data_IF_100624890030
#
_entry.id   IF_100624890030
#
_cell.length_a   1.000
_cell.length_b   1.000
_cell.length_c   1.000
_cell.angle_alpha   90.00
_cell.angle_beta   90.00
_cell.angle_gamma   90.00
#
_symmetry.space_group_name_H-M   'P 1'
#
loop_
_entity.id
_entity.type
_entity.pdbx_description
1 polymer ?
#
# COMPACT_ATOMS: atom_id res chain seq x y z
N UNK A 1 -16.41 -20.80 -15.76
CA UNK A 1 -15.78 -20.07 -17.40
C UNK A 1 -15.16 -18.64 -17.33
N UNK A 2 -16.71 -17.78 -16.82
CA UNK A 2 -15.92 -16.22 -17.28
C UNK A 2 -14.68 -15.70 -15.97
N UNK A 3 -14.59 -16.58 -15.30
CA UNK A 3 -13.11 -15.98 -14.41
C UNK A 3 -11.72 -16.52 -15.48
N UNK A 4 -11.93 -17.61 -15.96
CA UNK A 4 -10.57 -18.01 -17.02
C UNK A 4 -10.74 -16.98 -18.15
N UNK A 5 -11.58 -16.41 -18.54
CA UNK A 5 -11.73 -15.82 -19.93
C UNK A 5 -11.46 -14.05 -19.13
N UNK A 6 -11.89 -13.79 -18.32
CA UNK A 6 -11.92 -12.35 -17.88
C UNK A 6 -10.61 -12.18 -17.01
N UNK A 7 -9.80 -12.97 -16.34
CA UNK A 7 -8.94 -13.13 -15.42
C UNK A 7 -7.61 -13.33 -16.06
N UNK A 8 -7.93 -15.25 -16.06
CA UNK A 8 -6.65 -15.83 -16.29
C UNK A 8 -6.28 -15.43 -17.89
N UNK A 9 -6.81 -15.58 -19.38
CA UNK A 9 -6.34 -15.19 -20.34
C UNK A 9 -5.91 -13.99 -20.61
N UNK A 10 -6.37 -12.38 -20.36
CA UNK A 10 -4.93 -11.39 -19.85
C UNK A 10 -3.84 -11.62 -19.31
N UNK A 11 -4.31 -12.36 -18.06
CA UNK A 11 -2.77 -12.54 -16.85
C UNK A 11 -1.67 -13.20 -18.28
N UNK A 12 -1.99 -14.41 -18.57
CA UNK A 12 -1.43 -15.82 -19.35
C UNK A 12 -1.13 -14.62 -20.52
N UNK A 13 -1.46 -13.82 -21.44
CA UNK A 13 -1.10 -12.77 -22.59
C UNK A 13 -0.19 -12.29 -22.25
N UNK A 14 -0.51 -11.76 -20.96
CA UNK A 14 0.78 -10.53 -20.30
C UNK A 14 2.24 -11.04 -20.85
N UNK A 15 1.85 -12.62 -19.77
CA UNK A 15 3.28 -12.89 -19.22
C UNK A 15 3.85 -13.55 -20.58
N UNK A 16 2.96 -13.78 -21.84
CA UNK A 16 3.77 -14.22 -23.26
C UNK A 16 4.18 -12.92 -23.62
N UNK A 17 3.04 -11.93 -23.70
CA UNK A 17 3.89 -10.73 -24.39
C UNK A 17 5.56 -10.43 -23.55
N UNK A 18 5.82 -10.69 -22.06
CA UNK A 18 7.03 -10.71 -21.94
C UNK A 18 8.18 -10.87 -22.33
N UNK A 19 8.07 -12.15 -22.87
CA UNK A 19 8.44 -13.01 -23.77
C UNK A 19 9.01 -12.46 -25.38
N UNK A 20 8.08 -11.25 -25.78
CA UNK A 20 8.62 -10.83 -27.07
C UNK A 20 9.38 -9.45 -27.09
N UNK A 21 9.80 -9.14 -28.70
CA UNK A 21 9.66 -7.88 -28.30
C UNK A 21 8.54 -7.30 -29.29
N UNK A 22 7.57 -6.50 -28.99
CA UNK A 22 6.39 -5.73 -29.20
C UNK A 22 6.42 -4.12 -28.70
N UNK A 23 6.32 -3.30 -29.86
CA UNK A 23 5.43 -2.03 -29.46
C UNK A 23 4.24 -1.23 -30.16
N UNK A 24 3.68 -0.64 -29.72
CA UNK A 24 2.42 0.34 -29.66
C UNK A 24 2.91 1.18 -31.20
N UNK A 25 3.94 1.19 -31.17
CA UNK A 25 3.61 2.34 -32.09
C UNK A 25 4.53 1.66 -33.66
N UNK A 26 5.02 0.70 -33.55
CA UNK A 26 6.16 0.09 -34.92
C UNK A 26 4.95 -0.92 -35.17
N UNK A 27 4.39 -1.13 -35.98
CA UNK A 27 3.44 -2.50 -36.44
C UNK A 27 4.53 -4.07 -37.06
N UNK A 28 4.93 -3.72 -35.81
CA UNK A 28 6.74 -5.05 -35.78
C UNK A 28 6.56 -6.20 -35.21
N UNK A 29 6.82 -7.65 -36.57
CA UNK A 29 6.31 -8.45 -36.26
C UNK A 29 6.96 -9.01 -34.48
N UNK A 30 5.81 -9.49 -33.88
CA UNK A 30 5.70 -9.92 -32.54
C UNK A 30 7.55 -11.06 -32.85
N UNK A 31 8.25 -10.35 -32.45
CA UNK A 31 9.78 -11.47 -32.46
C UNK A 31 10.15 -11.79 -30.91
N UNK A 32 9.82 -13.52 -31.03
CA UNK A 32 10.03 -14.02 -29.64
C UNK A 32 11.71 -14.04 -29.60
N UNK A 33 12.00 -13.14 -27.95
CA UNK A 33 13.56 -12.61 -27.59
C UNK A 33 13.80 -13.63 -26.04
N UNK A 34 12.64 -14.42 -26.04
CA UNK A 34 13.22 -15.18 -24.72
C UNK A 34 12.99 -14.41 -23.15
N UNK A 35 13.95 -14.47 -22.38
CA UNK A 35 14.02 -13.91 -21.13
C UNK A 35 14.98 -12.80 -21.50
N UNK A 36 15.58 -12.28 -22.55
CA UNK A 36 16.15 -10.89 -22.89
C UNK A 36 15.71 -9.55 -21.77
N UNK A 37 14.49 -9.34 -22.12
CA UNK A 37 13.31 -8.45 -21.56
C UNK A 37 13.77 -8.92 -19.67
N UNK A 38 13.37 -9.87 -18.94
CA UNK A 38 13.32 -9.92 -17.39
C UNK A 38 14.83 -9.79 -17.51
N UNK A 39 16.47 -10.39 -17.98
CA UNK A 39 16.96 -10.08 -17.36
C UNK A 39 18.09 -8.74 -17.73
N UNK A 40 17.52 -7.98 -18.31
CA UNK A 40 17.61 -6.46 -19.32
C UNK A 40 16.93 -5.47 -17.83
N UNK A 41 15.89 -6.33 -17.10
CA UNK A 41 15.13 -5.15 -16.10
C UNK A 41 16.28 -5.70 -14.94
N UNK A 42 16.45 -6.34 -14.96
CA UNK A 42 17.15 -7.28 -13.35
C UNK A 42 18.47 -6.85 -13.61
N UNK A 43 18.79 -6.45 -14.09
CA UNK A 43 20.75 -6.67 -14.13
C UNK A 43 21.13 -5.20 -14.41
N UNK A 44 20.51 -4.18 -15.63
CA UNK A 44 20.58 -3.34 -16.43
C UNK A 44 20.00 -2.08 -16.29
N UNK A 45 18.25 -2.03 -15.58
CA UNK A 45 17.65 -1.31 -15.35
C UNK A 45 17.79 -0.26 -14.28
N UNK A 46 18.66 1.09 -14.42
CA UNK A 46 19.01 1.85 -13.45
C UNK A 46 16.98 2.18 -12.66
N UNK A 47 16.40 2.94 -14.15
CA UNK A 47 15.43 3.49 -12.98
C UNK A 47 14.00 2.05 -12.43
N UNK A 48 14.14 1.04 -13.20
CA UNK A 48 13.50 -0.37 -12.44
C UNK A 48 14.09 -0.03 -11.15
N UNK A 49 15.55 -0.43 -10.58
CA UNK A 49 16.12 -0.92 -9.51
C UNK A 49 15.56 0.69 -8.40
N UNK A 50 15.74 1.83 -9.31
CA UNK A 50 15.21 3.23 -7.73
C UNK A 50 14.02 2.70 -7.81
N UNK A 51 13.10 2.57 -8.65
CA UNK A 51 11.80 2.24 -8.45
C UNK A 51 11.35 1.14 -7.66
N UNK A 52 11.67 0.20 -7.67
CA UNK A 52 11.81 -1.13 -6.69
C UNK A 52 11.93 -0.91 -5.24
N UNK A 53 13.04 -0.04 -5.23
CA UNK A 53 13.39 0.57 -3.97
C UNK A 53 12.40 1.26 -3.69
N UNK A 54 12.17 2.43 -3.95
CA UNK A 54 10.77 3.43 -3.51
C UNK A 54 9.66 2.81 -2.97
N UNK A 55 9.41 1.36 -4.16
CA UNK A 55 8.07 1.09 -4.40
C UNK A 55 7.80 -0.52 -2.44
N UNK A 56 9.29 -0.50 -2.58
CA UNK A 56 9.46 -1.31 -1.12
C UNK A 56 9.67 -0.42 0.10
N UNK A 57 9.99 0.38 0.37
CA UNK A 57 9.80 1.99 1.17
C UNK A 57 8.66 2.52 1.32
N UNK A 58 7.86 2.70 -0.20
CA UNK A 58 6.33 2.59 0.12
C UNK A 58 5.32 1.93 0.73
N UNK A 59 5.53 0.72 0.26
CA UNK A 59 5.14 -0.51 0.57
C UNK A 59 4.95 -0.18 2.16
N UNK A 60 6.05 -0.79 2.79
CA UNK A 60 6.72 -0.82 4.19
C UNK A 60 6.09 0.29 5.27
N UNK A 61 6.07 1.76 4.78
CA UNK A 61 6.14 2.90 5.06
C UNK A 61 4.46 2.76 5.24
N UNK A 62 3.60 2.71 4.60
CA UNK A 62 2.01 2.60 4.45
C UNK A 62 1.82 1.64 5.45
N UNK A 63 2.41 -0.36 5.57
CA UNK A 63 2.09 -0.73 6.21
C UNK A 63 2.05 -0.35 7.80
N UNK A 64 3.25 -0.06 8.26
CA UNK A 64 3.72 0.18 9.57
C UNK A 64 3.03 1.10 10.11
N UNK A 65 2.81 2.13 9.06
CA UNK A 65 2.27 3.22 9.62
C UNK A 65 0.70 3.05 9.92
N UNK A 66 -0.15 2.33 9.20
CA UNK A 66 -1.46 2.09 8.76
C UNK A 66 -1.71 0.95 9.85
N UNK A 67 -0.59 -0.23 10.18
CA UNK A 67 -1.24 -0.70 10.92
C UNK A 67 -1.20 -0.73 12.67
N UNK A 68 0.12 0.55 12.69
CA UNK A 68 0.60 1.11 14.55
C UNK A 68 -0.93 1.85 14.63
N UNK A 69 -1.29 3.16 13.38
CA UNK A 69 -2.79 3.62 13.71
C UNK A 69 -4.09 2.83 13.65
N UNK A 70 -3.85 2.01 12.93
CA UNK A 70 -5.37 1.03 13.04
C UNK A 70 -5.15 -0.15 14.31
N UNK A 71 -4.15 -0.33 14.73
CA UNK A 71 -3.85 -0.95 15.74
C UNK A 71 -4.39 0.14 17.23
N UNK A 72 -4.11 1.29 17.26
CA UNK A 72 -4.48 2.14 18.25
C UNK A 72 -6.14 2.01 18.05
N UNK A 73 -6.22 2.44 17.16
CA UNK A 73 -7.78 2.76 17.23
C UNK A 73 -8.73 1.55 17.29
N UNK A 74 -8.44 0.26 16.66
CA UNK A 74 -8.94 -0.93 17.61
C UNK A 74 -9.00 -0.91 18.56
N UNK A 75 -8.06 -0.76 19.58
CA UNK A 75 -7.72 -0.99 21.06
C UNK A 75 -8.61 0.36 21.44
N UNK A 76 -8.78 1.58 20.90
CA UNK A 76 -9.53 2.32 21.74
C UNK A 76 -10.92 1.94 21.37
N UNK A 77 -11.49 1.46 20.08
CA UNK A 77 -12.85 0.69 19.71
C UNK A 77 -13.32 -0.10 20.44
N UNK A 78 -12.19 -0.84 21.22
CA UNK A 78 -13.11 -2.05 21.51
C UNK A 78 -12.87 -1.53 23.33
N UNK A 79 -12.63 -0.74 23.91
CA UNK A 79 -13.65 -0.25 25.25
C UNK A 79 -14.68 0.45 25.01
N UNK A 80 -15.64 0.76 26.48
CA UNK A 80 -16.83 1.23 26.34
C UNK A 80 -17.27 2.61 25.83
N UNK A 81 -16.46 3.36 24.84
CA UNK A 81 -16.41 5.00 23.87
C UNK A 81 -17.75 4.93 24.20
N UNK A 82 -18.46 6.56 24.72
CA UNK A 82 -19.60 6.70 23.80
C UNK A 82 -19.31 7.34 22.47
N UNK A 83 -20.71 7.17 22.37
CA UNK A 83 -21.22 7.13 20.67
C UNK A 83 -20.14 6.12 19.53
N UNK A 84 -19.55 5.19 20.18
CA UNK A 84 -19.06 4.16 19.71
C UNK A 84 -18.99 3.77 18.27
N UNK A 85 -20.13 3.90 17.51
CA UNK A 85 -20.42 3.42 16.24
C UNK A 85 -20.15 4.79 15.35
N UNK A 86 -20.82 5.52 15.62
CA UNK A 86 -20.32 6.78 15.01
C UNK A 86 -19.09 7.44 15.07
N UNK A 87 -18.22 6.77 15.94
CA UNK A 87 -16.49 6.76 15.42
C UNK A 87 -16.59 5.44 14.78
N UNK A 88 -17.01 4.52 14.54
CA UNK A 88 -16.44 3.33 13.59
C UNK A 88 -17.19 3.80 12.30
N UNK A 89 -18.16 4.42 11.81
CA UNK A 89 -18.38 5.02 10.94
C UNK A 89 -18.01 5.88 10.39
N UNK A 90 -17.20 6.71 11.03
CA UNK A 90 -16.42 8.18 10.67
C UNK A 90 -14.79 7.55 10.39
N UNK A 91 -14.79 6.83 11.35
CA UNK A 91 -12.62 5.84 10.78
C UNK A 91 -12.86 4.98 9.75
N UNK A 92 -14.17 4.69 8.62
CA UNK A 92 -14.10 4.24 7.33
C UNK A 92 -14.48 5.07 6.26
N UNK A 93 -14.77 6.32 6.48
CA UNK A 93 -14.44 7.52 5.42
C UNK A 93 -13.32 7.70 4.81
N UNK A 94 -11.89 7.35 5.28
CA UNK A 94 -11.16 7.11 4.14
C UNK A 94 -10.71 5.89 3.45
N UNK A 95 -11.13 4.87 3.71
CA UNK A 95 -11.47 3.76 2.92
C UNK A 95 -12.65 3.76 1.68
N UNK A 96 -13.60 4.34 2.05
CA UNK A 96 -14.65 3.45 1.60
C UNK A 96 -15.01 5.23 0.18
N UNK A 97 -13.76 6.03 0.35
CA UNK A 97 -13.80 7.14 -0.57
C UNK A 97 -13.25 6.50 -1.51
N UNK A 98 -13.61 7.27 -3.24
CA UNK A 98 -13.20 6.78 -4.30
C UNK A 98 -11.58 7.51 -4.12
N UNK A 99 -10.34 6.36 -4.57
CA UNK A 99 -8.62 7.13 -4.91
C UNK A 99 -8.99 8.15 -5.16
N UNK A 100 -9.83 8.34 -6.82
CA UNK A 100 -9.24 9.91 -7.65
C UNK A 100 -9.91 11.02 -6.61
N UNK A 101 -11.15 10.64 -6.21
CA UNK A 101 -11.84 11.79 -4.97
C UNK A 101 -10.25 12.08 -4.06
N UNK A 102 -9.96 11.02 -3.29
CA UNK A 102 -9.27 11.30 -1.99
C UNK A 102 -7.82 11.85 -3.02
N UNK A 103 -7.13 11.27 -3.70
CA UNK A 103 -6.26 12.15 -4.06
C UNK A 103 -6.15 13.61 -4.60
N UNK A 104 -7.50 13.73 -5.24
CA UNK A 104 -7.45 15.05 -5.58
C UNK A 104 -7.83 16.23 -4.60
N UNK A 105 -8.34 15.53 -3.52
CA UNK A 105 -9.07 16.19 -2.07
C UNK A 105 -7.65 16.73 -1.62
N UNK A 106 -6.44 15.65 -1.33
CA UNK A 106 -5.20 15.90 -0.66
C UNK A 106 -3.96 16.82 -1.29
N UNK A 107 -4.04 16.50 -3.03
CA UNK A 107 -3.32 17.60 -3.73
C UNK A 107 -4.18 19.02 -3.82
N UNK A 108 -5.03 18.98 -3.17
CA UNK A 108 -5.66 20.53 -2.90
C UNK A 108 -5.49 21.86 -1.80
N UNK A 109 -5.60 20.04 -1.02
CA UNK A 109 -5.31 21.28 0.81
C UNK A 109 -3.42 20.93 0.92
N UNK A 110 -3.01 20.34 0.07
CA UNK A 110 -1.31 20.18 0.38
C UNK A 110 -0.47 21.25 -1.07
N UNK A 111 -1.48 21.73 -1.61
CA UNK A 111 -1.12 23.06 -2.51
C UNK A 111 -0.44 24.21 -2.03
N UNK A 112 0.79 24.69 -2.58
CA UNK A 112 1.97 25.62 -1.94
C UNK A 112 1.10 26.81 -2.00
N UNK A 113 0.25 27.31 -3.42
CA UNK A 113 -0.70 28.47 -3.49
C UNK A 113 -1.55 28.61 -2.67
N UNK A 114 -2.67 27.53 -2.62
CA UNK A 114 -3.86 27.93 -1.60
C UNK A 114 -4.50 26.87 -0.86
N UNK A 115 -3.44 25.86 -1.01
CA UNK A 115 -3.96 25.05 -0.20
C UNK A 115 -3.78 25.14 1.72
N UNK A 116 -5.17 24.48 2.20
CA UNK A 116 -5.34 24.55 3.67
C UNK A 116 -4.31 24.45 4.68
N UNK A 117 -3.34 23.53 4.53
CA UNK A 117 -2.29 23.43 5.30
C UNK A 117 -1.82 24.32 5.36
N UNK A 118 -0.97 25.16 4.13
CA UNK A 118 -0.46 26.06 4.25
C UNK A 118 -0.63 27.22 4.67
N UNK A 119 -2.26 27.83 4.19
CA UNK A 119 -2.73 29.02 4.78
C UNK A 119 -3.10 28.46 5.95
N UNK A 120 -3.14 27.70 6.76
CA UNK A 120 -3.03 27.50 8.27
C UNK A 120 -1.88 27.55 9.20
N UNK A 121 -1.06 27.21 8.64
CA UNK A 121 0.24 27.33 9.38
C UNK A 121 0.62 28.89 9.21
N UNK A 122 0.26 29.36 8.03
CA UNK A 122 0.97 30.95 8.15
C UNK A 122 -0.14 31.62 8.85
N UNK A 123 -1.73 31.70 9.19
CA UNK A 123 -2.56 32.11 10.03
C UNK A 123 -2.20 31.70 11.63
N UNK A 124 -1.31 31.05 11.63
CA UNK A 124 -0.82 30.76 13.59
C UNK A 124 0.76 31.47 13.30
N UNK A 125 0.94 31.52 12.44
CA UNK A 125 2.62 31.89 12.60
C UNK A 125 3.97 30.91 12.57
N UNK A 126 3.43 29.94 12.49
CA UNK A 126 4.12 28.94 12.42
C UNK A 126 5.21 28.63 11.38
N UNK A 127 5.19 29.39 9.89
CA UNK A 127 5.82 29.33 8.73
C UNK A 127 5.26 31.24 7.67
N UNK A 128 6.58 31.15 7.34
CA UNK A 128 6.43 32.54 6.82
C UNK A 128 5.95 31.72 5.60
N UNK A 129 6.68 31.35 4.86
CA UNK A 129 6.95 30.65 3.51
C UNK A 129 6.00 29.40 3.18
N UNK A 130 5.42 28.85 2.20
CA UNK A 130 4.74 27.82 2.05
C UNK A 130 5.78 26.74 1.61
N UNK A 131 5.06 26.04 2.01
CA UNK A 131 6.21 24.14 2.22
C UNK A 131 5.57 23.68 0.91
N UNK A 132 6.74 23.38 0.28
CA UNK A 132 6.24 22.57 -1.34
C UNK A 132 5.75 21.12 -0.90
N UNK A 133 5.20 20.50 -0.10
CA UNK A 133 4.44 19.32 0.08
C UNK A 133 4.68 18.48 -0.72
N UNK A 134 4.48 18.85 -2.20
CA UNK A 134 3.74 17.84 -3.43
C UNK A 134 4.89 18.08 -4.39
N UNK A 135 5.86 19.26 -4.33
CA UNK A 135 6.81 20.00 -5.22
C UNK A 135 8.19 19.60 -4.79
N UNK A 136 8.48 19.50 -3.25
CA UNK A 136 9.59 18.42 -2.75
C UNK A 136 9.84 17.20 -2.81
N UNK A 137 10.97 16.83 -3.22
CA UNK A 137 11.23 15.11 -3.73
C UNK A 137 11.11 14.91 -2.48
N UNK A 138 11.51 15.31 -1.48
CA UNK A 138 11.35 14.40 0.19
C UNK A 138 10.20 14.48 1.22
N UNK A 139 9.69 15.81 0.59
CA UNK A 139 8.30 15.67 1.38
C UNK A 139 7.43 15.13 0.29
N UNK A 140 7.32 14.92 -1.01
CA UNK A 140 6.50 14.05 -1.63
C UNK A 140 6.25 12.62 -1.35
N UNK A 141 7.38 12.33 -1.68
CA UNK A 141 7.47 10.67 -1.04
C UNK A 141 6.85 10.45 0.97
N UNK A 142 7.33 11.45 1.57
CA UNK A 142 6.93 11.29 2.80
C UNK A 142 4.63 11.62 2.92
N UNK A 143 4.38 12.70 1.84
CA UNK A 143 3.05 12.66 2.09
C UNK A 143 2.58 11.43 1.19
N UNK A 144 2.85 10.95 -0.01
CA UNK A 144 2.49 9.82 -0.42
C UNK A 144 2.11 8.73 0.28
N UNK A 145 3.60 8.39 1.26
CA UNK A 145 2.99 7.14 2.38
C UNK A 145 2.11 7.85 3.70
N UNK A 146 2.33 8.80 4.17
CA UNK A 146 1.24 9.14 4.93
C UNK A 146 -0.27 8.95 4.35
N UNK A 147 -0.61 9.65 3.41
CA UNK A 147 -1.98 9.69 2.91
C UNK A 147 -1.95 7.93 2.27
N UNK A 148 -1.26 7.50 1.87
CA UNK A 148 -1.39 5.95 1.68
C UNK A 148 -2.13 5.18 2.90
N UNK A 149 -1.11 5.48 3.79
CA UNK A 149 -1.51 4.77 5.09
C UNK A 149 -2.52 5.13 5.91
N UNK A 150 -3.26 6.70 6.07
CA UNK A 150 -4.71 7.17 6.33
C UNK A 150 -5.19 6.49 5.61
N UNK A 151 -5.60 5.98 4.18
CA UNK A 151 -6.68 5.41 3.39
C UNK A 151 -6.43 3.88 3.81
N UNK A 152 -5.26 3.66 4.59
CA UNK A 152 -5.78 1.98 4.68
C UNK A 152 -5.50 1.50 6.39
N UNK A 153 -5.45 2.52 6.88
CA UNK A 153 -5.50 2.10 8.26
C UNK A 153 -7.10 1.97 8.92
N UNK A 154 -8.09 2.45 8.28
CA UNK A 154 -9.34 1.66 8.56
C UNK A 154 -10.05 0.14 8.36
N UNK A 155 -9.49 -0.10 7.35
CA UNK A 155 -9.34 -1.25 7.29
C UNK A 155 -8.53 -2.35 8.12
N UNK A 156 -7.31 -2.42 8.47
CA UNK A 156 -6.87 -2.89 9.91
C UNK A 156 -7.45 -2.63 11.08
N UNK A 157 -7.70 -1.45 11.35
CA UNK A 157 -8.74 -1.04 12.14
C UNK A 157 -9.91 -2.34 12.56
N UNK A 158 -10.45 -1.98 11.39
CA UNK A 158 -11.91 -2.98 11.63
C UNK A 158 -11.96 -4.32 11.90
N UNK A 159 -10.38 -5.07 10.97
CA UNK A 159 -10.18 -6.52 10.86
C UNK A 159 -9.32 -6.71 12.47
N UNK A 160 -8.79 -5.84 13.31
CA UNK A 160 -8.24 -5.97 14.77
C UNK A 160 -9.38 -5.81 15.48
N UNK A 161 -10.12 -4.90 15.53
CA UNK A 161 -11.29 -4.77 16.42
C UNK A 161 -12.09 -5.96 16.13
N UNK A 162 -12.54 -6.66 14.81
CA UNK A 162 -13.42 -8.08 14.95
C UNK A 162 -12.31 -8.87 16.06
N UNK A 163 -11.05 -9.31 15.45
CA UNK A 163 -10.16 -10.17 16.32
C UNK A 163 -10.25 -9.80 17.70
N UNK A 164 -10.00 -8.70 18.21
CA UNK A 164 -10.00 -8.47 19.42
C UNK A 164 -11.45 -8.83 20.16
N UNK A 165 -12.68 -8.52 19.37
CA UNK A 165 -14.06 -9.38 19.99
C UNK A 165 -14.33 -10.43 19.67
N UNK A 166 -13.61 -11.42 19.40
CA UNK A 166 -12.88 -12.56 19.36
C UNK A 166 -12.48 -13.57 20.39
N UNK A 167 -11.83 -12.24 21.46
CA UNK A 167 -11.06 -12.63 22.36
C UNK A 167 -11.77 -13.10 23.83
N UNK A 168 -12.11 -14.20 24.20
CA UNK A 168 -13.03 -14.59 25.43
C UNK A 168 -12.33 -13.78 26.45
N UNK A 169 -13.61 -13.26 27.02
CA UNK A 169 -13.41 -12.28 28.62
C UNK A 169 -12.25 -13.42 29.41
N UNK A 170 -12.72 -14.53 29.40
CA UNK A 170 -11.92 -15.34 30.73
C UNK A 170 -10.31 -15.41 30.72
N UNK A 171 -9.86 -15.29 29.03
CA UNK A 171 -8.39 -14.95 28.93
C UNK A 171 -7.78 -13.81 30.17
N UNK A 172 -8.79 -12.87 29.56
CA UNK A 172 -8.64 -11.48 30.81
C UNK A 172 -8.90 -11.34 32.19
N UNK A 173 -9.89 -12.26 32.83
CA UNK A 173 -10.11 -12.90 33.87
C UNK A 173 -8.99 -13.04 34.52
N UNK A 174 -8.15 -14.34 34.25
CA UNK A 174 -7.55 -15.16 34.43
C UNK A 174 -6.19 -14.57 34.99
N UNK A 175 -6.11 -13.22 33.48
CA UNK A 175 -4.74 -11.96 33.87
C UNK A 175 -4.79 -11.60 34.89
N UNK A 176 -6.11 -10.91 35.35
CA UNK A 176 -6.41 -9.82 36.38
C UNK A 176 -6.27 -10.90 37.65
N UNK A 177 -6.38 -12.09 37.55
CA UNK A 177 -6.36 -13.22 38.79
C UNK A 177 -4.68 -12.81 39.34
N UNK A 178 -4.48 -13.43 38.43
CA UNK A 178 -2.71 -13.25 38.15
C UNK A 178 -1.98 -12.13 38.54
N UNK A 179 -2.44 -10.85 38.82
CA UNK A 179 -2.12 -9.56 38.73
C UNK A 179 -1.56 -9.06 37.74
N UNK A 180 -1.81 -8.77 36.74
CA UNK A 180 -1.24 -8.72 35.10
C UNK A 180 -1.73 -7.21 35.37
N UNK A 181 -0.57 -6.38 35.04
CA UNK A 181 -0.84 -5.01 34.79
C UNK A 181 -1.51 -5.22 33.10
N UNK A 182 -1.85 -3.73 32.44
CA UNK A 182 -2.49 -3.46 30.80
C UNK A 182 -1.38 -3.58 30.06
N UNK A 183 -0.10 -2.90 30.26
CA UNK A 183 0.53 -4.12 29.62
C UNK A 183 0.62 -5.38 29.34
N UNK A 184 1.33 -6.16 30.27
CA UNK A 184 1.43 -7.47 30.85
C UNK A 184 0.16 -8.12 29.66
N UNK A 185 -1.24 -7.79 30.01
CA UNK A 185 -2.55 -8.00 29.36
C UNK A 185 -2.30 -7.63 27.86
N UNK A 186 -2.10 -6.60 27.25
CA UNK A 186 -1.64 -6.60 25.88
C UNK A 186 -0.42 -7.22 25.20
N UNK A 187 0.56 -7.53 25.74
CA UNK A 187 1.73 -8.51 25.70
C UNK A 187 1.48 -9.48 25.55
N UNK A 188 0.65 -10.21 26.80
CA UNK A 188 0.98 -11.93 26.84
C UNK A 188 -0.82 -12.26 26.85
N UNK A 189 -1.70 -11.73 26.32
CA UNK A 189 -3.08 -12.02 25.64
C UNK A 189 -3.41 -11.28 24.60
N UNK A 190 -3.70 -10.46 24.79
CA UNK A 190 -4.57 -9.26 23.60
C UNK A 190 -3.43 -9.34 22.34
N UNK A 191 -1.98 -9.32 22.23
CA UNK A 191 -1.42 -9.69 21.07
C UNK A 191 -1.24 -10.90 20.29
N UNK A 192 -0.94 -11.71 21.06
CA UNK A 192 -0.67 -12.85 20.90
C UNK A 192 -1.57 -14.22 19.82
N UNK A 193 -3.37 -13.38 20.61
CA UNK A 193 -4.66 -13.64 20.23
C UNK A 193 -5.02 -12.78 18.88
N UNK A 194 -4.09 -11.87 18.56
CA UNK A 194 -4.40 -11.10 17.42
C UNK A 194 -3.17 -11.22 16.39
N UNK A 195 -2.40 -12.46 16.79
CA UNK A 195 -1.23 -12.50 15.44
C UNK A 195 -1.84 -13.09 14.44
N UNK A 196 -2.69 -13.80 14.39
CA UNK A 196 -3.50 -14.63 13.14
C UNK A 196 -3.76 -13.32 12.19
N UNK A 197 -4.62 -12.45 12.59
CA UNK A 197 -5.67 -11.36 11.72
C UNK A 197 -4.34 -10.35 11.29
N UNK A 198 -3.52 -9.36 12.11
CA UNK A 198 -2.53 -9.14 11.68
C UNK A 198 -1.83 -9.59 10.55
N UNK A 199 -1.43 -10.72 10.82
CA UNK A 199 -0.77 -11.36 9.96
C UNK A 199 -1.60 -11.19 8.59
N UNK A 200 -3.28 -11.25 8.41
CA UNK A 200 -3.52 -11.23 7.08
C UNK A 200 -3.43 -10.35 6.63
N UNK A 201 -4.04 -9.04 7.97
CA UNK A 201 -4.09 -8.01 7.17
C UNK A 201 -3.28 -7.06 6.91
N UNK A 202 -1.60 -7.90 7.32
CA UNK A 202 -0.33 -6.96 6.65
C UNK A 202 -0.54 -7.76 5.38
N UNK A 203 -0.91 -8.60 5.07
CA UNK A 203 -0.13 -9.54 3.64
C UNK A 203 -1.22 -8.33 3.02
N UNK A 204 -2.75 -8.34 2.93
CA UNK A 204 -3.84 -8.02 2.24
C UNK A 204 -2.84 -6.46 1.73
N UNK A 205 -2.51 -5.66 2.76
CA UNK A 205 -2.64 -3.84 2.64
C UNK A 205 -1.04 -4.26 1.93
N UNK A 206 -0.14 -5.31 1.91
CA UNK A 206 0.81 -5.48 1.09
C UNK A 206 0.86 -5.77 0.26
N UNK A 207 0.46 -6.32 -0.76
CA UNK A 207 -0.30 -6.75 -1.74
C UNK A 207 -1.03 -5.53 -2.30
N UNK A 208 -1.96 -4.77 -1.72
CA UNK A 208 -2.56 -3.88 -2.31
C UNK A 208 -1.53 -2.35 -2.66
N UNK A 209 -0.92 -2.43 -1.45
CA UNK A 209 -0.03 -0.83 -1.67
C UNK A 209 1.25 -1.35 -2.57
N UNK A 210 1.71 -2.48 -2.96
CA UNK A 210 2.80 -3.01 -3.82
C UNK A 210 2.50 -2.66 -5.38
N UNK A 211 1.26 -3.17 -5.57
CA UNK A 211 0.44 -3.00 -6.39
C UNK A 211 -0.04 -1.62 -7.25
N UNK A 212 -0.12 -0.81 -6.07
CA UNK A 212 -1.01 0.28 -6.35
C UNK A 212 -0.47 1.75 -7.14
N UNK A 213 -1.19 1.70 -7.97
CA UNK A 213 -1.61 2.69 -8.90
C UNK A 213 -2.22 4.60 -8.80
N UNK A 214 -3.28 4.16 -8.85
CA UNK A 214 -3.96 4.91 -8.40
C UNK A 214 -3.59 6.59 -7.88
N UNK A 215 -3.64 6.10 -6.39
CA UNK A 215 -3.02 6.96 -5.33
C UNK A 215 -2.14 7.85 -5.72
N UNK A 216 -1.05 7.32 -6.45
CA UNK A 216 0.50 8.13 -7.08
C UNK A 216 0.24 8.66 -8.00
N UNK A 217 -0.65 7.73 -8.74
CA UNK A 217 -0.82 8.64 -10.40
C UNK A 217 -1.93 10.10 -10.26
N UNK A 218 -3.09 9.80 -9.26
CA UNK A 218 -3.72 11.10 -9.48
C UNK A 218 -2.99 11.74 -8.10
N UNK A 219 -2.32 11.49 -7.60
CA UNK A 219 -1.73 12.50 -6.29
C UNK A 219 -0.36 13.34 -7.33
N UNK A 220 0.71 12.90 -7.36
CA UNK A 220 1.82 13.07 -7.79
C UNK A 220 2.41 12.44 -9.73
N UNK A 221 1.11 11.80 -10.47
CA UNK A 221 2.36 10.95 -11.41
C UNK A 221 3.24 10.36 -11.58
N UNK A 222 3.79 10.48 -10.43
CA UNK A 222 5.33 9.66 -10.11
C UNK A 222 6.29 10.90 -9.71
N UNK A 223 6.08 12.26 -9.70
CA UNK A 223 6.66 13.46 -9.59
C UNK A 223 6.95 13.85 -8.08
N UNK A 224 7.71 14.70 -8.10
CA UNK A 224 8.46 15.48 -8.90
C UNK A 224 9.35 14.58 -9.49
N UNK A 225 10.01 14.67 -10.40
CA UNK A 225 11.23 14.17 -11.48
C UNK A 225 11.45 12.52 -10.95
N UNK A 226 10.30 12.42 -10.88
CA UNK A 226 10.47 10.32 -10.37
C UNK A 226 10.53 10.31 -9.50
N UNK A 227 10.20 11.09 -8.39
CA UNK A 227 10.78 10.88 -6.93
C UNK A 227 9.58 9.65 -5.84
N UNK A 228 9.01 10.24 -6.51
CA UNK A 228 7.46 9.18 -5.95
C UNK A 228 7.02 7.72 -7.57
N UNK A 229 7.63 7.95 -8.07
CA UNK A 229 7.40 6.72 -8.91
C UNK A 229 7.75 5.50 -8.29
N UNK A 230 6.71 4.21 -8.71
CA UNK A 230 6.53 3.00 -8.48
C UNK A 230 6.59 1.76 -9.58
N UNK A 231 6.55 0.64 -8.95
CA UNK A 231 7.21 0.67 -10.22
C UNK A 231 5.44 0.04 -11.48
N UNK A 232 4.57 -0.06 -10.75
CA UNK A 232 3.45 0.01 -10.99
C UNK A 232 3.01 1.54 -12.17
N UNK A 233 3.58 2.71 -12.20
CA UNK A 233 3.56 3.84 -12.93
C UNK A 233 4.95 3.59 -14.30
N UNK A 234 5.90 3.05 -13.44
CA UNK A 234 7.03 2.68 -14.86
C UNK A 234 7.01 1.45 -15.45
N UNK A 235 5.89 0.56 -15.00
CA UNK A 235 5.47 -0.19 -16.14
C UNK A 235 4.27 0.82 -17.12
N UNK A 236 3.44 1.18 -16.48
CA UNK A 236 2.66 2.49 -17.21
C UNK A 236 3.08 3.31 -18.27
N UNK A 237 4.17 4.03 -17.67
CA UNK A 237 5.11 4.65 -18.63
C UNK A 237 5.17 4.30 -20.21
N UNK A 238 5.76 3.01 -19.47
CA UNK A 238 6.66 2.21 -20.64
C UNK A 238 5.61 1.62 -21.68
N UNK A 239 4.59 0.98 -20.85
CA UNK A 239 3.68 0.63 -21.86
C UNK A 239 3.12 1.43 -23.03
N UNK A 240 2.62 3.04 -22.18
CA UNK A 240 1.83 4.10 -23.09
C UNK A 240 2.43 5.13 -23.52
N UNK A 241 3.79 5.51 -22.93
CA UNK A 241 4.28 6.50 -23.33
C UNK A 241 5.40 6.30 -24.05
N UNK A 242 6.07 5.59 -24.02
CA UNK A 242 6.83 4.73 -24.73
C UNK A 242 6.45 4.12 -25.63
N UNK A 243 5.88 3.60 -25.61
CA UNK A 243 5.54 2.03 -26.50
C UNK A 243 5.60 0.31 -26.37
N UNK A 244 6.56 0.44 -25.39
CA UNK A 244 7.55 -0.73 -25.39
C UNK A 244 5.94 -1.48 -24.35
N UNK A 245 5.27 -2.35 -24.80
CA UNK A 245 4.37 -2.94 -24.44
C UNK A 245 4.97 -4.52 -23.68
N UNK A 246 5.68 -4.81 -24.63
CA UNK A 246 6.81 -6.06 -24.30
C UNK A 246 7.47 -6.23 -23.07
N UNK A 247 8.04 -4.65 -22.91
CA UNK A 247 9.15 -4.27 -21.88
C UNK A 247 8.24 -3.99 -20.28
N UNK A 248 7.20 -3.50 -20.32
CA UNK A 248 6.39 -2.96 -19.86
C UNK A 248 5.46 -4.42 -18.87
N UNK A 249 5.00 -5.57 -20.18
CA UNK A 249 4.89 -6.79 -19.67
C UNK A 249 5.68 -7.65 -18.63
N UNK A 250 7.17 -7.60 -19.63
CA UNK A 250 7.89 -8.22 -18.58
C UNK A 250 8.46 -7.53 -16.82
N UNK A 251 8.08 -6.56 -16.99
CA UNK A 251 8.48 -5.59 -15.35
C UNK A 251 6.67 -6.08 -14.73
N UNK A 252 5.47 -6.04 -15.22
CA UNK A 252 4.37 -6.54 -14.47
C UNK A 252 4.62 -8.01 -14.22
N UNK A 253 5.49 -9.10 -14.84
CA UNK A 253 5.80 -10.46 -14.91
C UNK A 253 6.89 -10.25 -13.60
N UNK A 254 7.87 -9.73 -13.36
CA UNK A 254 8.76 -9.24 -12.71
C UNK A 254 8.38 -9.26 -10.81
N UNK A 255 7.20 -8.00 -11.09
CA UNK A 255 6.18 -7.90 -9.99
C UNK A 255 5.12 -8.93 -9.30
N UNK A 256 4.73 -9.81 -10.77
CA UNK A 256 3.88 -11.16 -10.35
C UNK A 256 4.90 -11.98 -9.28
N UNK A 257 6.04 -12.17 -9.66
CA UNK A 257 7.13 -13.37 -9.70
C UNK A 257 7.31 -12.63 -8.06
N UNK A 258 7.75 -11.15 -7.68
CA UNK A 258 8.14 -10.87 -6.61
C UNK A 258 6.81 -10.99 -5.50
N UNK A 259 5.74 -10.81 -5.83
CA UNK A 259 4.77 -10.81 -5.15
C UNK A 259 4.56 -12.40 -4.87
N UNK A 260 4.57 -13.08 -5.25
CA UNK A 260 4.93 -14.72 -4.94
C UNK A 260 5.07 -14.76 -4.32
N UNK A 261 6.68 -14.80 -4.31
CA UNK A 261 7.52 -14.95 -3.39
C UNK A 261 7.05 -14.16 -1.82
N UNK A 262 6.83 -13.09 -2.36
CA UNK A 262 6.61 -12.52 -0.80
C UNK A 262 5.45 -13.10 0.04
N UNK A 263 4.31 -13.31 -0.78
CA UNK A 263 3.68 -14.25 -0.40
C UNK A 263 3.57 -15.51 -0.02
N UNK A 264 4.72 -16.03 -0.47
CA UNK A 264 4.89 -17.35 0.13
C UNK A 264 5.69 -18.16 1.27
N UNK A 265 6.73 -16.87 1.08
CA UNK A 265 7.48 -16.66 2.64
C UNK A 265 6.65 -16.19 3.56
N UNK A 266 5.98 -15.69 3.39
CA UNK A 266 4.68 -15.00 4.51
C UNK A 266 3.38 -16.22 5.18
N UNK A 267 2.74 -17.01 3.99
CA UNK A 267 2.19 -18.11 4.32
C UNK A 267 3.36 -19.29 4.97
N UNK A 268 4.37 -19.32 4.71
CA UNK A 268 5.51 -20.00 5.80
C UNK A 268 5.74 -19.67 6.75
N UNK A 269 5.83 -18.59 7.21
CA UNK A 269 6.16 -17.86 8.64
C UNK A 269 4.72 -17.75 9.50
N UNK A 270 3.76 -17.92 8.73
CA UNK A 270 2.53 -17.98 9.41
C UNK A 270 2.33 -19.31 10.09
N UNK A 271 2.49 -20.39 8.89
CA UNK A 271 2.30 -21.81 9.47
C UNK A 271 2.87 -22.32 10.79
N UNK A 272 4.34 -21.91 11.09
CA UNK A 272 5.53 -22.42 11.76
C UNK A 272 4.93 -21.43 13.34
N UNK A 273 4.03 -20.52 13.26
CA UNK A 273 3.31 -20.23 14.47
C UNK A 273 2.18 -20.42 15.10
N UNK A 274 1.77 -21.71 14.34
CA UNK A 274 0.63 -22.57 14.77
C UNK A 274 1.02 -23.78 15.92
N UNK A 275 2.62 -24.05 15.34
CA UNK A 275 2.50 -25.11 16.93
C UNK A 275 2.68 -24.33 18.28
#
# INVERSE_FOLDING_TARGET
MVFLIVSIYPLLTGIMLSFQNSSLYKGDEKKFVGLKNIITILTSDAEFRSDLLFTVIYTIGIVVIAYITGLVFSLLLNTDVPCRTLFRVLILIPWVISPAVSSMSWSWLLSDQYGFFNNFLKSIGVIDKSILFLADKTLAKIMVIIIGAWRNFPFITVSLLAGLQGISKDYYEAADIDGANKFQRFRYVTFPHLKNVSIITITLVSIWTFNNFDNIYMLTKGGPAQSTEVLSILAYNNAFFRGNISYASAMATVMLVIMLIASGVYFKVSKYGKE
#
